data_IF_154174608675
#
_entry.id   IF_154174608675
#
_cell.length_a   1.000
_cell.length_b   1.000
_cell.length_c   1.000
_cell.angle_alpha   90.00
_cell.angle_beta   90.00
_cell.angle_gamma   90.00
#
_symmetry.space_group_name_H-M   'P 1'
#
loop_
_entity.id
_entity.type
_entity.pdbx_description
1 polymer ?
#
# COMPACT_ATOMS: atom_id res chain seq x y z
N UNK A 1 -4.76 -72.80 -6.75
CA UNK A 1 -5.81 -73.39 -5.31
C UNK A 1 -4.77 -72.97 -4.57
N UNK A 2 -5.68 -72.53 -3.05
CA UNK A 2 -4.82 -72.64 -1.66
C UNK A 2 -3.89 -71.01 -1.52
N UNK A 3 -4.08 -70.33 -0.67
CA UNK A 3 -3.36 -69.51 0.21
C UNK A 3 -2.13 -69.89 1.10
N UNK A 4 -1.64 -69.39 1.25
CA UNK A 4 -0.95 -69.43 2.73
C UNK A 4 -0.59 -67.84 3.48
N UNK A 5 -1.16 -67.28 4.22
CA UNK A 5 -1.42 -66.18 4.98
C UNK A 5 0.21 -65.88 5.81
N UNK A 6 0.90 -64.82 5.81
CA UNK A 6 1.49 -64.04 6.25
C UNK A 6 1.28 -62.86 7.00
N UNK A 7 0.24 -63.22 8.39
CA UNK A 7 0.12 -61.74 8.94
C UNK A 7 1.42 -61.18 9.86
N UNK A 8 1.67 -60.27 8.98
CA UNK A 8 2.52 -59.21 9.72
C UNK A 8 1.96 -58.64 10.61
N UNK A 9 1.98 -58.36 12.18
CA UNK A 9 1.95 -57.19 13.33
C UNK A 9 2.05 -55.84 13.02
N UNK A 10 1.11 -55.17 12.69
CA UNK A 10 1.34 -53.45 12.94
C UNK A 10 2.20 -53.01 14.20
N UNK A 11 3.55 -52.93 14.66
CA UNK A 11 3.42 -51.86 16.07
C UNK A 11 3.32 -50.67 15.67
N UNK A 12 2.59 -50.05 15.84
CA UNK A 12 2.08 -48.69 16.46
C UNK A 12 3.29 -48.24 17.32
N UNK A 13 4.25 -47.82 16.95
CA UNK A 13 5.08 -46.75 17.91
C UNK A 13 4.89 -45.21 16.89
N UNK A 14 3.73 -44.85 18.22
CA UNK A 14 3.63 -43.32 17.49
C UNK A 14 4.55 -42.37 18.47
N UNK A 15 5.53 -41.87 17.56
CA UNK A 15 6.38 -41.24 17.98
C UNK A 15 5.31 -39.57 18.11
N UNK A 16 5.55 -38.62 18.61
CA UNK A 16 4.98 -37.36 18.77
C UNK A 16 5.71 -36.75 17.67
N UNK A 17 5.07 -36.51 16.67
CA UNK A 17 5.61 -35.48 15.45
C UNK A 17 6.43 -34.06 15.91
N UNK A 18 7.63 -34.19 16.30
CA UNK A 18 8.16 -33.07 16.31
C UNK A 18 8.12 -32.14 14.93
N UNK A 19 7.26 -31.17 15.79
CA UNK A 19 6.99 -30.01 14.82
C UNK A 19 8.55 -29.48 14.68
N UNK A 20 9.09 -29.87 13.55
CA UNK A 20 10.41 -28.59 13.27
C UNK A 20 10.68 -27.27 12.94
N UNK A 21 11.18 -26.70 13.90
CA UNK A 21 11.22 -25.46 14.24
C UNK A 21 11.78 -24.72 12.77
N UNK A 22 11.02 -23.72 12.27
CA UNK A 22 11.38 -23.01 11.03
C UNK A 22 12.58 -22.40 11.25
N UNK A 23 13.92 -22.78 10.18
CA UNK A 23 15.10 -22.58 10.21
C UNK A 23 15.76 -21.15 10.64
N UNK A 24 16.75 -20.83 10.85
CA UNK A 24 16.99 -19.05 11.64
C UNK A 24 16.70 -18.14 10.12
N UNK A 25 16.09 -17.06 9.68
CA UNK A 25 16.42 -15.98 8.83
C UNK A 25 17.40 -14.82 9.27
N UNK A 26 18.60 -15.04 8.27
CA UNK A 26 19.35 -14.07 8.69
C UNK A 26 19.67 -12.78 8.02
N UNK A 27 20.32 -12.02 8.67
CA UNK A 27 20.22 -10.64 8.11
C UNK A 27 21.45 -9.36 8.85
N UNK A 28 22.99 -10.62 7.73
CA UNK A 28 24.14 -9.94 7.82
C UNK A 28 25.13 -9.68 6.94
N UNK A 29 25.95 -8.97 7.13
CA UNK A 29 26.68 -8.68 6.01
C UNK A 29 28.26 -9.75 6.06
N UNK A 30 28.41 -9.34 4.82
CA UNK A 30 30.06 -10.33 4.71
C UNK A 30 30.60 -10.42 5.59
N UNK A 31 31.14 -11.23 6.91
CA UNK A 31 32.15 -11.16 7.69
C UNK A 31 31.75 -10.75 9.26
N UNK A 32 30.19 -10.12 9.13
CA UNK A 32 29.89 -10.14 10.20
C UNK A 32 29.25 -11.26 11.14
N UNK A 33 29.17 -11.39 12.17
CA UNK A 33 28.54 -12.12 13.04
C UNK A 33 27.24 -11.60 14.00
N UNK A 34 26.35 -12.44 14.07
CA UNK A 34 25.13 -12.18 15.02
C UNK A 34 25.59 -11.58 16.64
N UNK A 35 25.03 -10.36 16.77
CA UNK A 35 24.52 -10.06 18.39
C UNK A 35 23.17 -9.94 18.52
N UNK A 36 22.59 -10.54 17.73
CA UNK A 36 20.92 -10.43 18.03
C UNK A 36 20.23 -11.44 17.39
N UNK A 37 19.83 -11.76 18.07
CA UNK A 37 18.23 -12.96 17.87
C UNK A 37 17.27 -12.40 18.40
N UNK A 38 16.20 -12.09 17.55
CA UNK A 38 14.71 -11.95 17.78
C UNK A 38 14.13 -13.26 17.66
N UNK A 39 13.52 -13.86 18.51
CA UNK A 39 12.04 -15.21 18.26
C UNK A 39 11.12 -14.16 18.11
N UNK A 40 9.97 -14.27 16.63
CA UNK A 40 9.02 -13.41 17.06
C UNK A 40 8.29 -14.95 16.50
N UNK A 41 7.21 -15.38 17.56
CA UNK A 41 6.40 -16.77 17.17
C UNK A 41 7.44 -17.65 17.49
N UNK A 42 7.59 -18.74 16.26
CA UNK A 42 7.96 -20.02 15.98
C UNK A 42 9.41 -19.42 15.02
N UNK A 43 9.39 -17.95 14.46
CA UNK A 43 10.92 -17.79 13.43
C UNK A 43 11.67 -16.77 14.32
N UNK A 44 12.92 -17.60 13.79
CA UNK A 44 14.41 -16.93 14.37
C UNK A 44 14.71 -16.00 13.64
N UNK A 45 15.33 -15.12 13.93
CA UNK A 45 15.73 -13.87 13.36
C UNK A 45 17.02 -13.74 13.65
N UNK A 46 18.62 -13.51 13.05
CA UNK A 46 19.98 -13.88 13.35
C UNK A 46 20.53 -11.94 13.33
N UNK A 47 20.33 -11.42 13.61
CA UNK A 47 20.87 -10.01 12.97
C UNK A 47 21.88 -9.18 13.97
N UNK A 48 22.21 -8.22 13.45
CA UNK A 48 23.07 -7.63 13.74
C UNK A 48 22.82 -6.13 14.81
N UNK A 49 23.13 -5.85 15.94
CA UNK A 49 22.53 -4.72 16.56
C UNK A 49 22.76 -3.32 15.93
N UNK A 50 23.98 -3.16 14.88
CA UNK A 50 24.11 -1.30 14.51
C UNK A 50 23.20 -1.01 13.69
N UNK A 51 23.05 -2.09 12.77
CA UNK A 51 21.38 -1.63 11.84
C UNK A 51 20.17 -1.50 12.50
N UNK A 52 19.63 -1.97 13.44
CA UNK A 52 18.40 -1.87 14.45
C UNK A 52 18.88 -0.25 15.39
N UNK A 53 19.67 0.34 15.56
CA UNK A 53 20.10 1.05 16.62
C UNK A 53 20.47 2.12 15.01
N UNK A 54 20.93 2.44 13.96
CA UNK A 54 21.11 3.18 13.26
C UNK A 54 19.35 3.47 12.29
N UNK A 55 18.67 2.60 12.59
CA UNK A 55 17.46 2.94 11.63
C UNK A 55 16.12 3.29 12.59
N UNK A 56 16.29 2.56 13.85
CA UNK A 56 15.23 2.49 14.88
C UNK A 56 15.24 3.29 16.41
N UNK A 57 14.84 4.71 16.63
CA UNK A 57 14.88 5.48 17.74
C UNK A 57 14.84 4.35 19.31
N UNK A 58 13.86 3.22 18.99
CA UNK A 58 13.40 2.63 20.08
C UNK A 58 14.70 1.66 20.20
N UNK A 59 15.25 0.67 19.61
CA UNK A 59 16.46 -0.11 19.78
C UNK A 59 17.71 0.64 20.45
N UNK A 60 18.26 2.26 19.42
CA UNK A 60 19.08 2.91 19.54
C UNK A 60 18.51 2.96 21.33
N UNK A 61 17.16 3.62 22.07
CA UNK A 61 17.71 3.54 23.26
C UNK A 61 17.48 2.30 24.55
N UNK A 62 16.32 1.18 23.93
CA UNK A 62 16.43 -0.11 24.29
C UNK A 62 17.32 -0.91 24.53
N UNK A 63 18.12 -1.14 23.56
CA UNK A 63 19.13 -2.26 23.88
C UNK A 63 20.45 -1.96 24.52
N UNK A 64 20.99 -0.91 24.57
CA UNK A 64 22.01 -0.47 25.46
C UNK A 64 21.71 0.61 26.88
N UNK A 65 20.34 0.34 27.38
CA UNK A 65 20.19 0.65 28.45
C UNK A 65 20.58 0.93 29.49
N UNK A 66 21.01 1.78 30.52
CA UNK A 66 21.34 1.39 32.11
C UNK A 66 21.02 0.71 32.67
N UNK A 67 19.57 0.24 32.74
CA UNK A 67 18.93 -0.68 33.83
C UNK A 67 19.28 -2.39 33.07
N UNK A 68 19.41 -2.93 31.95
CA UNK A 68 19.79 -3.81 31.54
C UNK A 68 20.83 -4.61 32.33
N UNK A 69 20.36 -5.77 32.36
CA UNK A 69 21.89 -6.79 32.67
C UNK A 69 22.57 -7.23 31.69
N UNK A 70 23.84 -7.31 31.41
CA UNK A 70 24.81 -7.47 30.81
C UNK A 70 24.34 -8.78 29.94
N UNK A 71 24.51 -9.34 29.09
CA UNK A 71 24.11 -10.69 28.44
C UNK A 71 25.71 -11.68 29.36
N UNK A 72 25.21 -12.68 30.14
CA UNK A 72 26.03 -13.78 30.48
C UNK A 72 27.39 -13.99 29.40
N UNK A 73 28.56 -14.17 29.88
CA UNK A 73 29.69 -14.27 29.38
C UNK A 73 29.76 -15.74 28.35
N UNK A 74 28.95 -16.81 28.26
CA UNK A 74 28.45 -17.71 27.39
C UNK A 74 27.84 -17.90 26.63
N UNK A 75 26.72 -16.56 26.93
CA UNK A 75 25.77 -16.20 25.85
C UNK A 75 26.28 -15.91 24.56
N UNK A 76 25.17 -16.93 23.25
CA UNK A 76 25.61 -16.64 22.07
C UNK A 76 25.09 -15.69 21.44
N UNK A 77 24.32 -14.73 21.68
CA UNK A 77 24.15 -13.51 21.41
C UNK A 77 24.12 -12.63 22.66
N UNK A 78 24.69 -11.16 22.04
CA UNK A 78 24.50 -10.09 22.95
C UNK A 78 23.10 -9.61 23.72
N UNK A 79 22.26 -9.76 22.39
CA UNK A 79 20.52 -9.17 22.83
C UNK A 79 19.87 -10.65 22.48
N UNK A 80 19.07 -11.17 23.23
CA UNK A 80 18.08 -11.98 22.73
C UNK A 80 16.61 -11.72 23.46
N UNK A 81 15.86 -11.60 22.53
CA UNK A 81 14.64 -10.86 22.53
C UNK A 81 13.31 -12.01 21.84
N UNK A 82 12.20 -12.38 22.25
CA UNK A 82 11.55 -13.29 22.04
C UNK A 82 10.02 -12.42 22.29
N UNK A 83 9.32 -13.03 21.45
CA UNK A 83 7.50 -12.10 21.07
C UNK A 83 7.18 -12.91 22.95
N UNK A 84 6.21 -12.06 23.56
CA UNK A 84 5.25 -12.08 24.13
C UNK A 84 4.08 -11.69 23.87
N UNK A 85 3.10 -12.59 24.41
CA UNK A 85 1.57 -12.28 23.88
C UNK A 85 1.15 -11.91 24.94
N UNK A 86 -0.15 -10.65 24.90
CA UNK A 86 -0.88 -9.92 26.49
C UNK A 86 -2.09 -10.82 25.75
N UNK A 87 -3.15 -10.27 27.08
CA UNK A 87 -4.35 -11.42 27.26
C UNK A 87 -5.42 -10.87 25.96
N UNK A 88 -5.16 -9.81 25.44
CA UNK A 88 -5.77 -9.09 24.37
C UNK A 88 -5.45 -9.70 22.94
N UNK A 89 -4.53 -10.06 23.15
CA UNK A 89 -3.97 -10.90 21.49
C UNK A 89 -2.98 -10.39 21.18
N UNK A 90 -2.65 -8.88 22.20
CA UNK A 90 -1.35 -7.93 21.74
C UNK A 90 -0.20 -8.27 21.52
N UNK A 91 0.85 -7.93 21.13
CA UNK A 91 2.28 -8.79 21.30
C UNK A 91 3.61 -7.48 21.22
N UNK A 92 4.72 -8.18 21.83
CA UNK A 92 6.10 -7.35 21.91
C UNK A 92 7.11 -7.90 21.70
N UNK A 93 8.06 -7.43 21.13
CA UNK A 93 9.67 -8.31 21.91
C UNK A 93 10.15 -7.98 23.31
N UNK A 94 10.51 -8.46 24.15
CA UNK A 94 10.91 -8.75 25.25
C UNK A 94 12.37 -9.54 25.31
N UNK A 95 13.20 -8.99 26.49
CA UNK A 95 14.41 -10.07 26.56
C UNK A 95 13.87 -11.26 26.98
N UNK A 96 14.52 -12.55 26.59
CA UNK A 96 14.29 -13.93 26.51
C UNK A 96 14.37 -14.47 28.20
N UNK A 97 15.25 -13.81 28.82
CA UNK A 97 15.57 -13.95 29.93
C UNK A 97 13.83 -13.49 31.20
N UNK A 98 13.61 -12.96 30.83
CA UNK A 98 12.23 -12.19 31.62
C UNK A 98 11.24 -12.61 31.22
N UNK A 99 11.22 -13.49 29.90
CA UNK A 99 9.98 -13.94 29.18
C UNK A 99 10.00 -15.84 29.20
N UNK A 100 9.16 -16.05 29.84
CA UNK A 100 8.23 -17.48 28.93
C UNK A 100 8.39 -17.91 27.91
N UNK A 101 8.53 -19.15 27.35
CA UNK A 101 7.90 -19.68 25.91
C UNK A 101 6.75 -19.42 25.78
N UNK A 102 6.39 -19.27 24.29
CA UNK A 102 4.85 -18.76 24.00
C UNK A 102 4.20 -20.60 23.73
N UNK A 103 3.18 -20.57 24.27
CA UNK A 103 2.68 -21.84 24.34
C UNK A 103 1.47 -21.49 23.21
N UNK A 104 1.14 -23.08 22.34
CA UNK A 104 -0.18 -22.75 20.93
C UNK A 104 -1.52 -22.32 21.79
N UNK A 105 -1.59 -22.07 22.71
CA UNK A 105 -2.95 -21.38 23.42
C UNK A 105 -2.79 -20.35 23.22
N UNK A 106 -1.47 -19.78 23.83
CA UNK A 106 -1.68 -18.02 23.21
C UNK A 106 -1.13 -17.77 21.91
N UNK A 107 -0.58 -18.63 21.20
CA UNK A 107 -0.29 -18.15 19.58
C UNK A 107 -1.95 -17.95 18.91
N UNK A 108 -3.05 -18.88 19.54
CA UNK A 108 -4.53 -18.74 18.75
C UNK A 108 -5.28 -17.20 19.70
N UNK A 109 -4.75 -16.51 20.48
CA UNK A 109 -4.96 -15.22 20.34
C UNK A 109 -4.63 -13.94 19.63
N UNK A 110 -3.57 -14.44 18.87
CA UNK A 110 -2.89 -13.53 17.82
C UNK A 110 -3.20 -13.45 16.58
N UNK A 111 -4.02 -12.15 16.17
CA UNK A 111 -4.32 -12.22 14.70
C UNK A 111 -3.64 -12.72 13.38
N UNK A 112 -3.48 -13.67 12.82
CA UNK A 112 -2.55 -13.12 11.61
C UNK A 112 -0.93 -13.47 12.08
N UNK A 113 -0.55 -14.94 12.46
CA UNK A 113 0.77 -14.70 13.27
C UNK A 113 2.15 -14.98 12.46
N UNK A 114 1.45 -15.77 10.88
CA UNK A 114 2.73 -15.39 9.87
C UNK A 114 2.31 -14.00 9.35
N UNK A 115 1.37 -13.41 9.02
CA UNK A 115 1.55 -12.16 8.64
C UNK A 115 2.16 -11.24 9.52
N UNK A 116 2.18 -11.15 10.91
CA UNK A 116 3.11 -10.76 12.25
C UNK A 116 4.57 -11.01 11.56
N UNK A 117 4.96 -12.50 11.44
CA UNK A 117 6.00 -12.33 11.14
C UNK A 117 6.64 -11.92 9.94
N UNK A 118 5.62 -11.56 8.76
CA UNK A 118 6.17 -11.03 7.38
C UNK A 118 6.51 -9.84 7.37
N UNK A 119 5.66 -9.27 8.40
CA UNK A 119 5.75 -7.80 8.85
C UNK A 119 6.70 -7.91 9.05
N UNK A 120 7.27 -8.24 10.32
CA UNK A 120 8.49 -8.16 11.12
C UNK A 120 9.81 -8.57 10.44
N UNK A 121 10.07 -9.35 9.51
CA UNK A 121 10.81 -9.85 8.41
C UNK A 121 11.01 -8.48 7.37
N UNK A 122 10.03 -8.14 6.83
CA UNK A 122 9.80 -6.94 6.15
C UNK A 122 10.83 -5.47 6.87
N UNK A 123 10.12 -5.15 8.07
CA UNK A 123 10.68 -4.34 8.63
C UNK A 123 12.87 -4.41 9.27
N UNK A 124 12.75 -5.82 8.89
CA UNK A 124 14.54 -5.89 8.88
C UNK A 124 14.89 -5.93 8.03
N UNK A 125 14.02 -6.44 6.52
CA UNK A 125 14.47 -5.82 5.65
C UNK A 125 14.86 -4.53 5.43
N UNK A 126 13.96 -3.97 5.42
CA UNK A 126 13.91 -2.38 5.23
C UNK A 126 15.10 -2.33 6.39
N UNK A 127 14.99 -2.45 7.53
CA UNK A 127 16.59 -1.90 8.62
C UNK A 127 17.96 -2.42 8.20
N UNK A 128 17.81 -3.38 7.72
CA UNK A 128 19.03 -4.01 7.01
C UNK A 128 19.39 -3.93 5.52
N UNK A 129 18.79 -3.05 4.76
CA UNK A 129 18.81 -2.64 3.12
C UNK A 129 18.86 -3.86 2.36
N UNK A 130 17.84 -4.82 2.91
CA UNK A 130 17.49 -6.13 2.01
C UNK A 130 16.38 -5.78 1.26
N UNK A 131 16.30 -6.32 -0.08
CA UNK A 131 14.65 -6.28 -0.68
C UNK A 131 14.03 -6.96 0.11
N UNK A 132 12.42 -6.15 -0.01
CA UNK A 132 11.25 -7.25 0.08
C UNK A 132 10.47 -6.76 -0.94
N UNK A 133 8.84 -7.22 -0.91
CA UNK A 133 7.91 -6.55 -1.79
C UNK A 133 6.64 -6.28 -0.17
N UNK A 134 5.71 -5.81 -1.07
CA UNK A 134 4.50 -5.12 -0.36
C UNK A 134 3.93 -5.50 -1.71
N UNK A 135 2.58 -6.66 -1.31
CA UNK A 135 1.26 -7.27 -1.94
C UNK A 135 0.22 -6.69 -1.88
N UNK A 136 0.24 -6.17 -0.33
CA UNK A 136 -1.55 -5.97 -0.46
C UNK A 136 -1.25 -4.78 0.61
N UNK A 137 -2.55 -4.33 0.78
CA UNK A 137 -2.77 -3.23 1.67
C UNK A 137 -2.53 -3.78 3.01
N UNK A 138 -3.26 -5.26 3.70
CA UNK A 138 -3.22 -5.58 5.28
C UNK A 138 -1.43 -5.61 5.28
N UNK A 139 -0.39 -5.67 3.91
CA UNK A 139 0.96 -6.07 4.59
C UNK A 139 1.53 -4.55 4.93
N UNK A 140 0.84 -3.68 4.37
CA UNK A 140 1.65 -2.17 4.54
C UNK A 140 1.18 -1.79 5.67
N UNK A 141 0.37 -1.81 6.07
CA UNK A 141 -0.57 -1.51 7.14
C UNK A 141 0.09 -2.02 8.37
N UNK A 142 0.50 -3.51 8.74
CA UNK A 142 0.95 -4.54 9.42
C UNK A 142 2.17 -3.84 9.74
N UNK A 143 3.02 -3.49 8.36
CA UNK A 143 4.58 -2.75 8.17
C UNK A 143 4.59 -1.38 9.28
N UNK A 144 3.83 -0.76 8.57
CA UNK A 144 3.30 0.61 8.89
C UNK A 144 3.29 0.38 11.05
N UNK A 145 2.44 -0.12 10.92
CA UNK A 145 2.09 -0.15 12.95
C UNK A 145 3.63 -1.09 12.73
N UNK A 146 3.76 -1.82 12.73
CA UNK A 146 5.54 -2.79 13.17
C UNK A 146 6.41 -1.31 13.10
N UNK A 147 6.71 -0.23 12.26
CA UNK A 147 7.38 0.89 12.29
C UNK A 147 6.92 1.66 12.84
N UNK A 148 6.53 1.94 12.81
CA UNK A 148 5.52 3.01 14.29
C UNK A 148 5.85 2.49 15.75
N UNK A 149 5.90 1.49 16.39
CA UNK A 149 6.08 1.01 17.61
C UNK A 149 7.56 0.90 17.76
N UNK A 150 8.01 0.65 16.99
CA UNK A 150 9.66 0.45 16.74
C UNK A 150 10.65 1.63 16.30
N UNK A 151 9.54 2.97 16.38
CA UNK A 151 10.42 3.96 16.17
C UNK A 151 11.26 3.75 14.55
N UNK A 152 11.10 3.59 13.50
CA UNK A 152 11.26 3.19 12.63
C UNK A 152 10.49 3.25 11.24
N UNK A 153 9.81 4.04 11.18
CA UNK A 153 8.37 4.70 9.57
C UNK A 153 9.80 5.44 9.01
N UNK A 154 10.90 6.20 9.42
CA UNK A 154 11.71 6.72 8.04
C UNK A 154 12.81 5.95 7.23
N UNK A 155 12.99 4.48 7.50
CA UNK A 155 13.85 3.47 6.68
C UNK A 155 12.75 2.94 6.06
N UNK A 156 11.72 2.64 6.58
CA UNK A 156 10.53 2.19 6.11
C UNK A 156 9.95 2.98 4.83
N UNK A 157 9.84 4.29 4.61
CA UNK A 157 9.29 5.25 3.91
C UNK A 157 10.69 4.82 2.94
N UNK A 158 12.20 5.03 3.55
CA UNK A 158 12.97 5.26 2.11
C UNK A 158 13.27 3.81 1.68
N UNK A 159 12.55 2.96 2.00
CA UNK A 159 13.11 1.89 0.76
C UNK A 159 11.44 1.11 0.34
N UNK A 160 10.81 1.90 0.63
CA UNK A 160 9.21 1.40 -0.14
C UNK A 160 9.02 1.70 -1.25
N UNK A 161 9.43 2.92 -2.26
CA UNK A 161 9.66 2.62 -3.70
C UNK A 161 9.70 1.15 -3.94
N UNK A 162 11.19 0.79 -3.89
CA UNK A 162 11.39 -0.46 -3.91
C UNK A 162 11.06 -1.50 -4.17
N UNK A 163 10.41 -1.85 -2.90
CA UNK A 163 9.20 -2.78 -2.10
C UNK A 163 7.52 -2.55 -3.38
N UNK A 164 7.08 -1.42 -3.43
CA UNK A 164 5.93 -1.18 -4.34
C UNK A 164 6.44 -1.02 -5.58
N UNK A 165 7.87 -1.40 -6.41
CA UNK A 165 8.05 -1.53 -7.84
C UNK A 165 7.73 -3.24 -8.14
N UNK A 166 6.60 -3.18 -8.86
CA UNK A 166 5.81 -4.14 -9.70
C UNK A 166 5.04 -4.78 -8.50
N UNK A 167 4.26 -3.82 -7.53
CA UNK A 167 3.66 -4.65 -6.58
C UNK A 167 2.19 -5.25 -7.56
N UNK A 168 1.84 -6.12 -6.88
CA UNK A 168 0.43 -6.86 -7.19
C UNK A 168 -0.45 -5.52 -6.39
N UNK A 169 -0.21 -4.66 -5.80
CA UNK A 169 -1.27 -4.10 -5.13
C UNK A 169 -1.67 -2.67 -6.37
N UNK A 170 -0.98 -2.07 -7.46
CA UNK A 170 -1.19 -1.62 -8.36
C UNK A 170 -1.01 -2.84 -9.49
N UNK A 171 -1.64 -3.92 -9.62
CA UNK A 171 -1.79 -4.74 -10.87
C UNK A 171 -3.62 -4.84 -11.27
N UNK A 172 -3.59 -4.10 -12.57
CA UNK A 172 -5.70 -4.26 -12.46
C UNK A 172 -5.41 -6.05 -12.40
N UNK A 173 -6.53 -6.51 -11.53
CA UNK A 173 -7.23 -7.71 -11.94
C UNK A 173 -8.47 -8.08 -12.44
N UNK A 174 -8.84 -9.09 -13.62
CA UNK A 174 -9.87 -9.44 -13.88
C UNK A 174 -11.02 -9.65 -12.62
N UNK A 175 -11.62 -8.97 -12.29
CA UNK A 175 -13.32 -9.90 -11.19
C UNK A 175 -14.28 -10.50 -12.06
N UNK A 176 -14.55 -11.45 -11.89
CA UNK A 176 -15.59 -12.54 -11.73
C UNK A 176 -16.74 -12.10 -12.39
N UNK A 177 -16.62 -10.75 -12.34
CA UNK A 177 -17.88 -10.37 -13.65
C UNK A 177 -17.52 -9.58 -14.88
N UNK A 178 -16.33 -9.85 -15.57
CA UNK A 178 -15.55 -9.06 -16.24
C UNK A 178 -15.41 -7.43 -16.49
N UNK A 179 -15.43 -7.00 -14.88
CA UNK A 179 -15.05 -5.53 -14.82
C UNK A 179 -13.66 -5.41 -14.25
N UNK A 180 -12.49 -5.13 -14.93
CA UNK A 180 -11.65 -4.41 -14.16
C UNK A 180 -11.52 -3.86 -13.08
N UNK A 181 -10.74 -4.49 -12.01
CA UNK A 181 -10.83 -3.56 -10.57
C UNK A 181 -9.26 -3.36 -10.13
N UNK A 182 -8.72 -2.40 -9.71
CA UNK A 182 -7.75 -2.09 -8.95
C UNK A 182 -7.52 -2.32 -7.77
N UNK A 183 -6.70 -3.06 -6.90
CA UNK A 183 -7.14 -3.10 -5.51
C UNK A 183 -6.39 -1.90 -4.72
N UNK A 184 -5.60 -1.25 -5.51
CA UNK A 184 -5.60 0.23 -5.23
C UNK A 184 -6.42 1.14 -4.93
N UNK A 185 -7.77 0.88 -5.34
CA UNK A 185 -8.87 1.80 -5.49
C UNK A 185 -9.38 1.38 -4.72
N UNK A 186 -9.49 0.63 -4.19
CA UNK A 186 -10.61 0.23 -3.02
C UNK A 186 -10.54 0.42 -2.01
N UNK A 187 -8.96 0.07 -1.39
CA UNK A 187 -8.41 0.68 -0.66
C UNK A 187 -7.52 2.13 -0.29
N UNK A 188 -7.91 2.96 -1.43
CA UNK A 188 -7.48 4.31 -1.82
C UNK A 188 -7.16 5.11 -0.33
N UNK A 189 -8.20 5.13 0.34
CA UNK A 189 -8.42 6.22 1.44
C UNK A 189 -7.20 5.84 2.81
N UNK A 190 -7.62 4.18 3.01
CA UNK A 190 -6.19 3.31 3.95
C UNK A 190 -5.25 3.66 3.45
N UNK A 191 -4.61 3.59 2.04
CA UNK A 191 -3.65 3.37 1.45
C UNK A 191 -2.73 4.89 1.23
N UNK A 192 -3.82 6.32 1.31
CA UNK A 192 -3.50 7.55 1.41
C UNK A 192 -2.99 7.83 2.82
N UNK A 193 -3.52 7.44 3.89
CA UNK A 193 -3.54 7.72 5.23
C UNK A 193 -2.03 6.87 5.77
N UNK A 194 -2.11 5.56 5.16
CA UNK A 194 -0.88 5.02 5.47
C UNK A 194 0.44 6.04 4.66
N UNK A 195 0.43 6.09 3.93
CA UNK A 195 1.11 6.87 3.00
C UNK A 195 1.79 8.71 3.32
N UNK A 196 0.84 8.83 4.30
CA UNK A 196 1.06 10.09 5.10
C UNK A 196 1.79 9.93 6.19
N UNK A 197 1.22 8.76 7.20
CA UNK A 197 2.05 8.09 8.19
C UNK A 197 3.67 7.85 7.92
N UNK A 198 3.80 7.24 6.85
CA UNK A 198 5.40 7.19 6.41
C UNK A 198 6.09 8.20 5.96
N UNK A 199 4.92 9.39 5.20
CA UNK A 199 5.98 10.02 4.33
C UNK A 199 6.19 9.84 3.34
N UNK A 200 5.68 9.03 2.34
CA UNK A 200 5.84 8.54 1.68
C UNK A 200 5.76 8.96 0.42
N UNK A 201 6.13 9.99 -0.38
CA UNK A 201 5.54 10.72 -1.74
C UNK A 201 5.09 10.48 -2.74
N UNK A 202 5.70 9.47 -3.13
CA UNK A 202 5.39 8.88 -4.65
C UNK A 202 3.87 7.75 -4.11
N UNK A 203 3.87 7.44 -3.25
CA UNK A 203 2.75 6.79 -2.90
C UNK A 203 1.71 7.46 -1.80
N UNK A 204 1.30 8.87 -1.74
CA UNK A 204 0.99 9.74 -1.29
C UNK A 204 0.14 10.14 -2.64
N UNK A 205 0.81 10.56 -3.51
CA UNK A 205 0.07 11.10 -4.81
C UNK A 205 -0.66 10.33 -5.27
N UNK A 206 -0.02 8.76 -5.93
CA UNK A 206 -0.53 8.09 -6.19
C UNK A 206 -2.37 7.89 -5.58
N UNK A 207 -2.22 7.57 -4.26
CA UNK A 207 -3.33 7.67 -3.23
C UNK A 207 -4.57 8.37 -3.36
N UNK A 208 -3.98 10.00 -3.45
CA UNK A 208 -4.48 10.93 -3.25
C UNK A 208 -5.25 11.60 -5.12
N UNK A 209 -4.60 11.05 -6.01
CA UNK A 209 -4.89 11.16 -7.31
C UNK A 209 -6.32 10.10 -7.46
N UNK A 210 -6.36 9.29 -6.76
CA UNK A 210 -7.22 8.58 -7.08
C UNK A 210 -8.50 8.75 -5.53
N UNK A 211 -8.24 9.44 -4.72
CA UNK A 211 -9.36 10.27 -3.55
C UNK A 211 -9.98 11.24 -4.21
N UNK A 212 -9.04 11.89 -4.83
CA UNK A 212 -9.93 12.81 -5.59
C UNK A 212 -10.95 12.72 -6.52
N UNK A 213 -10.34 12.23 -7.85
CA UNK A 213 -10.56 11.10 -9.27
C UNK A 213 -12.12 10.41 -9.02
N UNK A 214 -12.09 9.73 -7.20
CA UNK A 214 -13.46 8.91 -7.27
C UNK A 214 -14.11 9.68 -6.33
N UNK A 215 -14.02 11.22 -5.52
CA UNK A 215 -14.50 11.68 -4.25
C UNK A 215 -15.98 11.74 -4.27
N UNK A 216 -16.86 12.08 -5.23
CA UNK A 216 -18.32 11.84 -5.43
C UNK A 216 -18.82 9.81 -5.08
N UNK A 217 -17.59 9.33 -5.29
CA UNK A 217 -18.00 7.93 -5.46
C UNK A 217 -17.69 7.05 -3.93
N UNK A 218 -16.92 7.77 -3.46
CA UNK A 218 -16.84 7.52 -1.66
C UNK A 218 -17.69 7.38 -0.99
N UNK A 219 -17.52 6.44 0.20
CA UNK A 219 -18.83 6.28 0.92
C UNK A 219 -18.33 7.85 1.81
N UNK A 220 -19.58 8.08 2.68
CA UNK A 220 -19.41 8.82 3.76
C UNK A 220 -18.71 8.33 5.17
N UNK A 221 -18.59 6.54 5.21
CA UNK A 221 -17.27 6.80 6.40
C UNK A 221 -15.96 7.12 5.82
N UNK A 222 -15.45 6.40 4.61
CA UNK A 222 -14.53 6.92 4.04
C UNK A 222 -14.07 8.34 3.80
N UNK A 223 -15.25 9.05 3.59
CA UNK A 223 -14.95 11.27 3.18
C UNK A 223 -14.96 11.36 4.96
N UNK A 224 -15.59 10.61 6.13
CA UNK A 224 -15.66 11.08 7.28
C UNK A 224 -13.86 10.93 7.77
N UNK A 225 -13.06 9.82 7.94
CA UNK A 225 -12.01 9.77 7.95
C UNK A 225 -11.01 10.69 7.36
N UNK A 226 -11.23 10.75 6.41
CA UNK A 226 -10.22 12.00 5.77
C UNK A 226 -10.52 13.05 6.27
N UNK A 227 -11.74 13.72 6.90
CA UNK A 227 -12.51 15.47 7.26
C UNK A 227 -11.63 14.91 8.66
N UNK A 228 -11.56 13.97 9.23
CA UNK A 228 -10.37 14.13 10.90
C UNK A 228 -9.49 14.37 10.69
N UNK A 229 -8.69 14.68 9.90
CA UNK A 229 -7.41 15.56 9.38
C UNK A 229 -7.82 16.44 8.99
N UNK A 230 -7.59 17.44 9.21
CA UNK A 230 -8.30 18.76 8.71
C UNK A 230 -6.89 19.14 7.73
N UNK A 231 -6.04 18.77 7.73
CA UNK A 231 -4.96 19.28 6.67
C UNK A 231 -4.65 18.65 5.54
N UNK A 232 -4.85 17.23 5.88
CA UNK A 232 -5.24 16.46 4.54
C UNK A 232 -6.70 16.69 3.66
N UNK A 233 -7.79 17.10 4.64
CA UNK A 233 -8.77 17.57 4.17
C UNK A 233 -8.92 18.79 3.30
N UNK A 234 -8.18 19.52 3.90
CA UNK A 234 -7.73 20.93 2.91
C UNK A 234 -7.10 20.74 1.78
N UNK A 235 -6.66 20.22 1.97
CA UNK A 235 -5.70 19.53 0.41
C UNK A 235 -6.50 18.90 -0.28
N UNK A 236 -7.55 17.93 -0.07
CA UNK A 236 -8.54 17.22 -0.61
C UNK A 236 -9.25 18.16 -1.48
N UNK A 237 -9.55 18.70 -1.11
CA UNK A 237 -11.07 20.21 -1.12
C UNK A 237 -10.12 21.22 -2.16
N UNK A 238 -8.79 21.57 -2.24
CA UNK A 238 -8.21 22.68 -2.89
C UNK A 238 -7.86 21.84 -4.01
N UNK A 239 -7.55 20.36 -4.33
CA UNK A 239 -7.62 19.53 -5.40
C UNK A 239 -9.20 19.37 -6.30
N UNK A 240 -9.38 19.37 -5.64
CA UNK A 240 -11.29 19.04 -5.96
C UNK A 240 -11.37 20.07 -6.88
N UNK A 241 -11.56 21.66 -6.27
CA UNK A 241 -11.76 22.55 -6.50
C UNK A 241 -11.17 22.92 -8.16
N UNK A 242 -9.72 22.79 -8.20
CA UNK A 242 -9.24 22.76 -9.10
C UNK A 242 -9.63 21.45 -10.48
N UNK A 243 -10.11 20.10 -10.14
CA UNK A 243 -10.95 19.10 -10.76
C UNK A 243 -12.11 20.19 -11.21
N UNK A 244 -12.65 20.39 -10.63
CA UNK A 244 -13.91 20.71 -10.86
C UNK A 244 -14.19 22.37 -11.45
N UNK A 245 -13.04 22.77 -11.20
CA UNK A 245 -12.86 24.19 -12.13
C UNK A 245 -12.54 23.66 -13.77
N UNK A 246 -11.68 22.50 -13.71
CA UNK A 246 -11.33 22.04 -14.96
C UNK A 246 -12.39 21.69 -15.33
N UNK A 247 -13.50 20.45 -14.74
CA UNK A 247 -14.34 19.75 -15.23
C UNK A 247 -15.74 20.98 -15.73
N UNK A 248 -15.55 22.27 -15.14
CA UNK A 248 -16.91 23.21 -15.45
C UNK A 248 -16.72 24.01 -16.56
N UNK A 249 -15.07 23.98 -17.04
CA UNK A 249 -14.60 24.93 -18.16
C UNK A 249 -14.84 23.45 -19.04
N UNK A 250 -14.21 22.58 -19.60
CA UNK A 250 -14.93 21.73 -20.34
C UNK A 250 -16.08 21.75 -20.74
N UNK A 251 -17.15 21.29 -19.88
CA UNK A 251 -18.41 21.25 -19.77
C UNK A 251 -18.91 22.87 -20.87
N UNK A 252 -18.27 23.88 -20.17
CA UNK A 252 -18.94 25.13 -20.89
C UNK A 252 -18.08 24.84 -22.29
N UNK A 253 -16.89 24.77 -22.93
CA UNK A 253 -16.22 24.94 -23.79
C UNK A 253 -17.28 23.55 -24.69
N UNK A 254 -17.85 22.30 -24.24
CA UNK A 254 -18.67 21.36 -24.99
C UNK A 254 -19.67 22.12 -25.27
N UNK A 255 -20.52 22.96 -24.10
CA UNK A 255 -21.85 23.35 -24.81
C UNK A 255 -21.60 24.60 -25.99
N UNK A 256 -20.59 24.82 -26.23
CA UNK A 256 -20.24 26.36 -26.36
C UNK A 256 -20.16 25.70 -28.23
N UNK A 257 -19.45 23.98 -28.28
CA UNK A 257 -18.79 23.94 -29.34
C UNK A 257 -20.33 23.14 -30.00
N UNK A 258 -21.03 22.87 -29.41
CA UNK A 258 -22.35 21.99 -29.67
C UNK A 258 -23.44 23.09 -29.96
N UNK A 259 -23.76 24.45 -30.08
CA UNK A 259 -24.45 25.57 -29.92
C UNK A 259 -23.54 26.14 -31.14
N UNK A 260 -22.12 26.02 -31.42
CA UNK A 260 -22.31 26.33 -32.25
C UNK A 260 -22.40 25.40 -33.68
N UNK A 261 -22.52 24.97 -33.47
CA UNK A 261 -22.53 23.07 -34.54
C UNK A 261 -21.20 22.91 -34.83
N UNK A 262 -19.73 23.02 -34.08
CA UNK A 262 -18.92 22.51 -34.93
C UNK A 262 -18.66 21.24 -34.16
N UNK A 263 -19.13 20.38 -33.08
CA UNK A 263 -19.56 19.13 -32.75
C UNK A 263 -21.19 18.70 -32.81
N UNK A 264 -21.64 17.39 -33.29
CA UNK A 264 -22.69 16.84 -33.63
C UNK A 264 -23.15 15.97 -32.11
N UNK A 265 -24.43 16.41 -31.32
CA UNK A 265 -24.79 16.27 -30.32
C UNK A 265 -25.26 14.50 -30.39
N UNK A 266 -25.58 14.00 -31.29
CA UNK A 266 -26.34 12.83 -31.50
C UNK A 266 -24.77 11.09 -31.33
N UNK A 267 -23.75 12.29 -31.22
CA UNK A 267 -22.13 11.24 -30.76
C UNK A 267 -22.15 11.69 -29.69
N UNK A 268 -22.44 12.36 -28.62
CA UNK A 268 -22.72 12.61 -27.02
C UNK A 268 -23.53 11.45 -26.29
N UNK A 269 -24.32 11.71 -27.14
CA UNK A 269 -25.37 10.93 -26.92
C UNK A 269 -25.04 9.34 -26.42
N UNK A 270 -24.87 9.10 -28.08
CA UNK A 270 -24.29 7.57 -28.23
C UNK A 270 -22.97 7.41 -26.96
N UNK A 271 -22.24 8.22 -26.25
CA UNK A 271 -21.76 7.97 -25.48
C UNK A 271 -22.32 8.34 -23.95
N UNK A 272 -22.98 8.30 -23.73
CA UNK A 272 -23.82 8.56 -22.89
C UNK A 272 -24.86 7.45 -22.24
N UNK A 273 -24.47 6.63 -22.42
CA UNK A 273 -26.08 5.36 -22.41
C UNK A 273 -26.28 5.13 -21.34
N UNK A 274 -25.06 4.97 -20.60
CA UNK A 274 -25.24 4.53 -18.84
C UNK A 274 -25.35 4.99 -17.77
N UNK A 275 -25.31 6.47 -17.68
CA UNK A 275 -25.40 7.26 -16.44
C UNK A 275 -25.81 8.66 -16.82
N UNK A 276 -26.88 9.08 -16.23
CA UNK A 276 -27.57 10.07 -16.54
C UNK A 276 -27.50 11.92 -16.81
N UNK A 277 -25.75 12.30 -16.62
CA UNK A 277 -25.19 12.71 -16.25
C UNK A 277 -24.62 13.65 -17.49
N UNK A 278 -24.65 14.40 -18.76
CA UNK A 278 -24.10 15.17 -19.62
C UNK A 278 -22.96 16.06 -19.25
N UNK A 279 -21.76 15.66 -19.41
CA UNK A 279 -20.78 16.30 -18.62
C UNK A 279 -19.85 16.02 -17.48
N UNK A 280 -20.43 15.34 -16.05
CA UNK A 280 -20.27 14.53 -15.26
C UNK A 280 -19.49 13.58 -15.40
N UNK A 281 -19.31 12.53 -16.25
CA UNK A 281 -18.68 11.01 -16.48
C UNK A 281 -17.47 11.30 -17.09
N UNK A 282 -16.73 10.65 -16.33
CA UNK A 282 -15.28 10.39 -16.92
C UNK A 282 -15.17 9.49 -18.69
N UNK A 283 -16.44 8.36 -18.37
CA UNK A 283 -16.45 7.48 -19.93
C UNK A 283 -16.90 8.36 -21.14
N UNK A 284 -17.83 9.72 -20.94
CA UNK A 284 -18.14 10.14 -22.11
C UNK A 284 -16.74 11.33 -22.52
N UNK A 285 -16.50 11.84 -21.81
CA UNK A 285 -15.12 12.47 -22.34
C UNK A 285 -13.86 11.71 -22.68
N UNK A 286 -13.67 10.46 -22.31
CA UNK A 286 -13.16 9.11 -22.87
C UNK A 286 -13.91 9.23 -24.71
N UNK A 287 -14.94 8.45 -24.81
CA UNK A 287 -15.54 8.29 -25.76
C UNK A 287 -15.18 9.66 -26.79
N UNK A 288 -15.61 10.69 -26.77
CA UNK A 288 -15.09 12.01 -27.47
C UNK A 288 -13.99 12.42 -27.97
N UNK A 289 -12.89 11.35 -26.90
CA UNK A 289 -11.51 11.67 -27.75
C UNK A 289 -11.10 10.27 -28.28
N UNK A 290 -12.00 9.27 -27.88
CA UNK A 290 -11.64 8.25 -29.35
C UNK A 290 -12.41 8.26 -30.66
N UNK A 291 -13.22 9.10 -30.51
CA UNK A 291 -13.57 9.51 -31.80
C UNK A 291 -12.87 10.27 -32.73
N UNK A 292 -12.99 9.85 -34.32
CA UNK A 292 -12.27 9.77 -35.83
C UNK A 292 -12.26 11.79 -35.67
N UNK A 293 -13.95 12.31 -35.26
CA UNK A 293 -13.54 13.72 -35.57
C UNK A 293 -12.52 14.58 -34.00
N UNK A 294 -12.28 13.80 -33.11
CA UNK A 294 -11.49 14.23 -32.14
C UNK A 294 -9.86 14.61 -32.71
N UNK A 295 -9.49 14.45 -34.02
CA UNK A 295 -8.21 14.51 -34.36
C UNK A 295 -8.72 16.28 -35.04
N UNK A 296 -10.00 16.77 -35.68
CA UNK A 296 -10.19 17.65 -35.81
C UNK A 296 -10.54 18.83 -35.14
N UNK A 297 -11.04 18.69 -33.72
CA UNK A 297 -11.26 18.78 -32.37
C UNK A 297 -9.57 19.74 -32.11
N UNK A 298 -8.69 18.90 -32.04
CA UNK A 298 -7.88 19.47 -31.58
C UNK A 298 -6.79 20.27 -33.11
N UNK A 299 -6.98 20.36 -33.71
CA UNK A 299 -6.41 20.69 -35.16
C UNK A 299 -6.83 22.13 -35.50
N UNK A 300 -8.27 23.05 -34.95
CA UNK A 300 -9.06 23.97 -35.63
C UNK A 300 -9.28 24.90 -34.67
N UNK A 301 -8.48 26.01 -34.76
CA UNK A 301 -8.27 26.99 -33.44
C UNK A 301 -9.59 27.62 -32.60
N UNK A 302 -10.65 27.11 -33.33
CA UNK A 302 -11.95 27.67 -32.59
C UNK A 302 -12.43 26.45 -31.81
N UNK A 303 -12.29 25.02 -31.77
CA UNK A 303 -12.40 23.76 -31.43
C UNK A 303 -10.97 23.30 -30.49
N UNK A 304 -9.88 23.75 -30.75
CA UNK A 304 -8.61 23.37 -29.73
C UNK A 304 -8.50 23.63 -28.79
N UNK A 305 -9.21 24.63 -28.02
CA UNK A 305 -9.65 24.54 -26.63
C UNK A 305 -10.30 23.44 -25.85
N UNK A 306 -11.28 23.11 -26.48
CA UNK A 306 -12.39 21.98 -26.19
C UNK A 306 -11.37 20.71 -25.88
N UNK A 307 -10.57 20.54 -26.95
CA UNK A 307 -9.51 19.20 -27.26
C UNK A 307 -8.26 19.36 -26.23
N UNK A 308 -7.94 20.36 -26.22
CA UNK A 308 -6.61 20.81 -24.79
C UNK A 308 -7.18 20.32 -22.98
N UNK A 309 -8.56 20.71 -23.51
CA UNK A 309 -9.35 20.66 -21.97
C UNK A 309 -9.59 19.37 -21.62
N UNK A 310 -10.27 18.32 -22.90
CA UNK A 310 -10.70 16.95 -22.53
C UNK A 310 -9.56 16.54 -22.48
N UNK A 311 -8.41 16.73 -22.88
CA UNK A 311 -7.09 15.74 -23.19
C UNK A 311 -6.47 16.71 -21.82
N UNK A 312 -7.05 17.37 -20.51
CA UNK A 312 -6.05 17.60 -19.48
C UNK A 312 -7.18 16.46 -18.83
N UNK A 313 -8.43 16.60 -18.74
CA UNK A 313 -8.94 15.85 -17.42
C UNK A 313 -9.12 14.20 -17.76
N UNK A 314 -8.68 14.03 -19.11
CA UNK A 314 -8.04 12.54 -19.39
C UNK A 314 -6.83 11.98 -18.80
N UNK A 315 -6.01 13.06 -18.74
CA UNK A 315 -4.56 12.74 -18.58
C UNK A 315 -4.05 11.76 -17.03
N UNK A 316 -3.69 10.96 -17.33
CA UNK A 316 -3.13 9.83 -16.18
C UNK A 316 -1.90 10.50 -15.40
N UNK A 317 -1.91 10.52 -14.19
CA UNK A 317 -0.65 11.12 -13.09
C UNK A 317 -0.40 9.98 -12.58
N UNK A 318 -0.72 8.94 -12.79
CA UNK A 318 -0.11 7.63 -11.52
C UNK A 318 1.21 7.29 -11.89
N UNK A 319 2.02 6.54 -11.34
CA UNK A 319 3.64 6.70 -11.19
C UNK A 319 4.09 5.08 -10.86
N UNK A 320 3.00 4.43 -9.87
CA UNK A 320 3.23 3.10 -8.95
C UNK A 320 2.75 2.05 -10.09
N UNK A 321 1.89 2.08 -10.82
CA UNK A 321 1.18 1.60 -11.32
C UNK A 321 0.17 1.78 -12.64
N UNK A 322 -0.55 0.75 -13.13
CA UNK A 322 -1.80 1.31 -13.74
C UNK A 322 -1.36 2.61 -15.16
N UNK A 323 0.07 2.73 -15.29
CA UNK A 323 0.00 3.92 -16.10
C UNK A 323 -0.03 3.91 -17.57
N UNK A 324 -0.13 2.56 -17.76
CA UNK A 324 -0.96 2.19 -19.32
C UNK A 324 -2.42 2.61 -19.49
N UNK A 325 -3.02 2.53 -18.37
CA UNK A 325 -4.22 2.44 -18.06
C UNK A 325 -5.01 3.93 -18.90
N UNK A 326 -5.88 3.75 -19.42
CA UNK A 326 -6.97 5.18 -19.49
C UNK A 326 -7.69 5.49 -18.98
N UNK A 327 -7.94 6.80 -18.07
CA UNK A 327 -9.15 7.21 -17.37
C UNK A 327 -10.37 7.35 -18.77
N UNK A 328 -11.23 6.96 -17.80
CA UNK A 328 -13.01 6.59 -18.41
C UNK A 328 -12.92 5.85 -19.59
N UNK A 329 -12.05 4.15 -19.74
CA UNK A 329 -12.23 3.37 -20.70
C UNK A 329 -13.60 2.55 -19.93
N UNK A 330 -14.10 2.48 -21.34
CA UNK A 330 -15.09 1.15 -20.72
C UNK A 330 -14.78 -0.04 -20.57
N UNK A 331 -15.29 -0.65 -19.59
CA UNK A 331 -14.95 -2.15 -19.18
C UNK A 331 -13.50 -1.56 -18.20
N UNK A 332 -13.21 -0.85 -17.96
CA UNK A 332 -11.32 -0.60 -17.48
C UNK A 332 -11.31 -0.22 -16.32
N UNK A 333 -10.74 -0.44 -15.15
CA UNK A 333 -10.77 -0.32 -13.93
C UNK A 333 -10.66 1.13 -13.86
N UNK A 334 -10.75 2.39 -14.66
CA UNK A 334 -10.92 3.76 -14.40
C UNK A 334 -11.73 4.30 -15.09
N UNK A 335 -12.88 3.49 -15.14
CA UNK A 335 -13.85 3.83 -16.16
C UNK A 335 -14.62 5.02 -15.82
N UNK A 336 -15.09 5.12 -13.97
CA UNK A 336 -15.38 6.35 -13.27
C UNK A 336 -14.29 7.76 -12.62
N UNK A 337 -13.13 7.12 -13.08
CA UNK A 337 -12.41 7.93 -12.30
C UNK A 337 -11.35 8.51 -13.18
N UNK A 338 -11.28 10.02 -12.22
CA UNK A 338 -10.47 11.30 -12.78
C UNK A 338 -8.69 10.72 -12.25
N UNK A 339 -8.01 10.94 -13.52
CA UNK A 339 -6.41 10.59 -12.66
C UNK A 339 -5.79 11.90 -13.14
N UNK A 340 -6.39 13.13 -13.18
CA UNK A 340 -5.50 13.70 -13.86
C UNK A 340 -5.07 15.02 -13.08
N UNK A 341 -5.11 14.78 -11.61
CA UNK A 341 -4.86 15.03 -10.50
C UNK A 341 -3.48 15.20 -10.42
N UNK A 342 -2.60 16.54 -9.77
CA UNK A 342 -1.03 16.62 -9.92
C UNK A 342 -1.39 17.86 -8.50
N UNK A 343 -0.03 16.97 -7.72
CA UNK A 343 0.25 17.21 -6.51
C UNK A 343 2.29 17.67 -6.68
N UNK A 344 2.76 18.69 -5.88
CA UNK A 344 3.72 19.44 -6.30
C UNK A 344 4.55 18.76 -4.89
N UNK A 345 5.80 19.15 -4.92
CA UNK A 345 6.57 18.93 -3.91
C UNK A 345 6.25 19.73 -2.81
N UNK A 346 6.13 20.69 -2.55
CA UNK A 346 5.66 22.01 -1.58
C UNK A 346 4.55 21.86 -1.39
N UNK A 347 3.48 20.82 -1.39
CA UNK A 347 1.95 20.79 -1.70
C UNK A 347 1.90 19.38 -0.91
N UNK A 348 3.27 18.32 -0.11
CA UNK A 348 2.91 17.60 0.51
C UNK A 348 3.00 18.06 2.11
N UNK A 349 1.83 17.46 3.11
CA UNK A 349 1.66 17.64 4.05
C UNK A 349 2.25 17.24 5.49
N UNK A 350 3.99 17.39 4.87
CA UNK A 350 5.17 17.42 5.79
C UNK A 350 6.44 18.26 4.94
N UNK A 351 7.21 18.37 6.18
CA UNK A 351 8.54 18.90 5.55
C UNK A 351 9.33 17.81 5.01
N UNK A 352 9.81 17.93 3.69
CA UNK A 352 10.54 16.73 3.18
C UNK A 352 11.90 17.22 3.64
N UNK A 353 12.73 17.99 4.15
CA UNK A 353 14.04 18.04 4.69
C UNK A 353 13.44 17.75 5.94
N UNK A 354 12.80 17.62 7.04
CA UNK A 354 12.93 16.93 8.04
C UNK A 354 13.41 15.39 7.92
N UNK A 355 14.25 14.90 8.55
CA UNK A 355 14.75 13.56 8.43
C UNK A 355 14.33 12.43 9.33
N UNK A 356 14.32 13.19 10.73
CA UNK A 356 14.14 11.95 12.09
C UNK A 356 12.56 12.32 11.94
N UNK A 357 11.79 11.93 11.88
CA UNK A 357 10.44 11.88 12.30
C UNK A 357 9.57 11.35 13.18
#
# INVERSE_FOLDING_TARGET
>A
MAQESKKRKYNEDLTPEQQETPSPIVFLALGVKADTRFTVFNQEFHLHSSGLKHHSNYFRKFLDSDDKQPAPACALFKYDHRSVIDEDGGWALMPASDSPEITEQQMTLVDGPDEEIESVRKLLCAIHSKNYKIETTDELERLTLSADYYCALPVVSATLTGALFKSSLFDVSPTIYNTEACVCQDDCVTLLLLARKLRHGVLFRECLIYTVGRWDSLSDLEKGVIKEDQELYRLVQTKLSILYKLLAKTQSALIWALCSETVELNKIIECNYSKGSIGGCVAMYRCLCNEHSFDRLSGEEETKELGDLILSLLKNNLALGCTGEDSGKEDGAFEETYLCTEIEDDELPWDLEKMDW
#
